data_IF_090139658509
#
_entry.id   IF_090139658509
#
_cell.length_a   1.000
_cell.length_b   1.000
_cell.length_c   1.000
_cell.angle_alpha   90.00
_cell.angle_beta   90.00
_cell.angle_gamma   90.00
#
_symmetry.space_group_name_H-M   'P 1'
#
loop_
_entity.id
_entity.type
_entity.pdbx_description
1 polymer ?
#
# COMPACT_ATOMS: atom_id res chain seq x y z
N UNK A 1 -59.14 73.51 8.88
CA UNK A 1 -60.53 72.85 8.70
C UNK A 1 -59.95 70.61 8.23
N UNK A 2 -59.29 70.25 9.24
CA UNK A 2 -58.40 69.15 8.97
C UNK A 2 -59.11 68.06 9.85
N UNK A 3 -60.42 67.59 10.36
CA UNK A 3 -61.26 66.80 10.47
C UNK A 3 -62.22 66.10 10.65
N UNK A 4 -61.83 65.93 9.02
CA UNK A 4 -63.10 64.92 8.18
C UNK A 4 -62.26 63.39 7.85
N UNK A 5 -61.28 62.90 8.20
CA UNK A 5 -60.47 61.66 7.73
C UNK A 5 -60.41 60.49 8.79
N UNK A 6 -61.12 60.94 10.02
CA UNK A 6 -60.99 60.15 10.79
C UNK A 6 -62.46 59.27 10.95
N UNK A 7 -63.24 58.92 10.64
CA UNK A 7 -64.46 58.84 10.61
C UNK A 7 -64.76 57.44 9.84
N UNK A 8 -63.62 56.42 9.44
CA UNK A 8 -63.54 55.44 8.68
C UNK A 8 -63.48 54.35 9.45
N UNK A 9 -63.21 54.23 10.95
CA UNK A 9 -62.98 53.15 11.65
C UNK A 9 -63.91 53.32 12.68
N UNK A 10 -65.00 52.71 12.87
CA UNK A 10 -66.10 52.13 14.00
C UNK A 10 -67.39 51.79 13.87
N UNK A 11 -67.72 50.40 13.83
CA UNK A 11 -68.44 49.54 13.89
C UNK A 11 -69.38 49.00 12.50
N UNK A 12 -69.57 47.61 12.38
CA UNK A 12 -69.83 46.53 11.81
C UNK A 12 -69.23 46.06 10.63
N UNK A 13 -68.91 44.70 11.08
CA UNK A 13 -69.90 44.05 11.20
C UNK A 13 -69.47 42.33 11.71
N UNK A 14 -69.59 41.73 12.24
CA UNK A 14 -69.35 40.55 13.05
C UNK A 14 -70.02 39.46 12.46
N UNK A 15 -69.71 39.42 10.85
CA UNK A 15 -70.34 38.50 9.99
C UNK A 15 -69.22 38.05 8.76
N UNK A 16 -68.44 36.95 9.38
CA UNK A 16 -67.96 36.17 8.29
C UNK A 16 -66.07 36.89 7.67
N UNK A 17 -65.49 35.50 8.55
CA UNK A 17 -64.02 36.33 8.75
C UNK A 17 -64.16 35.41 6.97
N UNK A 18 -63.61 36.38 6.32
CA UNK A 18 -63.27 36.65 4.50
C UNK A 18 -61.39 36.23 4.85
N UNK A 19 -61.30 35.49 5.37
CA UNK A 19 -59.88 34.63 4.58
C UNK A 19 -59.91 34.55 3.39
N UNK A 20 -59.46 35.43 2.72
CA UNK A 20 -59.23 35.27 1.18
C UNK A 20 -57.81 34.58 1.18
N UNK A 21 -57.25 33.54 0.39
CA UNK A 21 -55.86 33.23 0.11
C UNK A 21 -55.41 34.02 -0.99
N UNK A 22 -54.77 34.84 -0.42
CA UNK A 22 -54.22 36.08 -1.51
C UNK A 22 -53.09 35.01 -2.53
N UNK A 23 -52.47 34.21 -2.19
CA UNK A 23 -51.58 33.42 -3.51
C UNK A 23 -51.16 32.06 -2.86
N UNK A 24 -51.62 30.81 -3.20
CA UNK A 24 -51.14 29.31 -2.85
C UNK A 24 -49.93 29.49 -3.17
N UNK A 25 -48.84 28.68 -2.10
CA UNK A 25 -47.75 28.42 -1.68
C UNK A 25 -47.51 27.40 -2.65
N UNK A 26 -46.51 28.19 -4.32
CA UNK A 26 -45.62 27.29 -4.79
C UNK A 26 -44.74 26.39 -4.47
N UNK A 27 -45.12 24.68 -4.40
CA UNK A 27 -44.35 24.10 -4.16
C UNK A 27 -42.92 24.22 -5.23
N UNK A 28 -41.38 24.37 -4.66
CA UNK A 28 -40.89 24.44 -5.55
C UNK A 28 -40.43 23.02 -6.35
N UNK A 29 -40.44 23.58 -7.49
CA UNK A 29 -39.95 22.65 -8.72
C UNK A 29 -38.52 21.81 -8.64
N UNK A 30 -37.65 22.72 -8.36
CA UNK A 30 -36.68 22.30 -8.21
C UNK A 30 -36.38 22.00 -6.83
N UNK A 31 -35.04 20.88 -6.33
CA UNK A 31 -34.36 21.19 -4.93
C UNK A 31 -33.63 22.11 -4.69
N UNK A 32 -34.59 22.56 -3.36
CA UNK A 32 -33.86 23.93 -2.14
C UNK A 32 -33.06 23.65 -1.08
N UNK A 33 -31.78 22.33 -1.87
CA UNK A 33 -30.79 22.29 -1.32
C UNK A 33 -29.32 22.09 -1.69
N UNK A 34 -28.35 22.03 -1.43
CA UNK A 34 -26.99 21.47 -1.85
C UNK A 34 -26.76 20.66 -3.08
N UNK A 35 -26.61 20.94 -4.50
CA UNK A 35 -26.47 19.75 -4.79
C UNK A 35 -25.34 18.88 -4.52
N UNK A 36 -26.31 17.51 -3.98
CA UNK A 36 -26.06 16.36 -3.54
C UNK A 36 -24.96 15.49 -4.33
N UNK A 37 -25.07 15.42 -5.51
CA UNK A 37 -24.49 14.62 -6.50
C UNK A 37 -22.98 15.28 -6.71
N UNK A 38 -23.44 16.59 -7.09
CA UNK A 38 -22.01 17.45 -7.54
C UNK A 38 -21.12 17.55 -5.97
N UNK A 39 -21.54 17.46 -5.06
CA UNK A 39 -20.40 17.51 -4.07
C UNK A 39 -20.05 16.32 -3.20
N UNK A 40 -21.21 15.03 -4.02
CA UNK A 40 -20.42 13.32 -4.07
C UNK A 40 -19.34 13.21 -5.16
N UNK A 41 -19.46 13.85 -6.40
CA UNK A 41 -18.13 14.05 -7.50
C UNK A 41 -17.02 14.28 -6.99
N UNK A 42 -17.46 15.70 -6.57
CA UNK A 42 -16.19 16.68 -5.93
C UNK A 42 -15.35 15.70 -5.12
N UNK A 43 -15.75 15.20 -4.17
CA UNK A 43 -15.24 14.91 -3.15
C UNK A 43 -14.54 13.71 -3.19
N UNK A 44 -15.39 12.57 -3.90
CA UNK A 44 -14.74 11.44 -4.99
C UNK A 44 -13.16 11.67 -5.21
N UNK A 45 -13.59 13.15 -6.40
CA UNK A 45 -12.19 13.22 -6.89
C UNK A 45 -10.81 13.70 -6.14
N UNK A 46 -11.58 14.65 -5.02
CA UNK A 46 -10.73 15.06 -4.36
C UNK A 46 -9.98 14.19 -3.40
N UNK A 47 -10.74 13.10 -2.77
CA UNK A 47 -9.97 12.06 -2.58
C UNK A 47 -9.46 10.88 -2.70
N UNK A 48 -9.56 10.90 -3.99
CA UNK A 48 -8.96 9.94 -4.83
C UNK A 48 -7.44 10.44 -5.20
N UNK A 49 -7.61 11.78 -5.47
CA UNK A 49 -6.34 12.70 -6.13
C UNK A 49 -5.46 12.61 -4.45
N UNK A 50 -5.59 12.98 -3.32
CA UNK A 50 -5.55 12.86 -2.32
C UNK A 50 -4.43 11.50 -1.59
N UNK A 51 -5.46 10.27 -1.76
CA UNK A 51 -5.27 9.09 -2.00
C UNK A 51 -4.29 8.20 -2.40
N UNK A 52 -4.16 8.82 -3.79
CA UNK A 52 -3.06 8.78 -4.47
C UNK A 52 -1.93 9.12 -4.40
N UNK A 53 -1.45 10.38 -4.24
CA UNK A 53 -0.82 11.47 -3.28
C UNK A 53 -0.04 10.85 -2.18
N UNK A 54 -1.18 10.30 -1.05
CA UNK A 54 -0.25 9.55 0.23
C UNK A 54 0.16 8.48 -0.25
N UNK A 55 -0.28 7.85 -1.14
CA UNK A 55 0.48 6.49 -1.86
C UNK A 55 1.79 6.58 -2.34
N UNK A 56 1.99 7.55 -2.99
CA UNK A 56 3.21 8.51 -3.54
C UNK A 56 4.15 8.70 -2.27
N UNK A 57 3.56 9.55 -1.51
CA UNK A 57 4.24 10.23 -0.59
C UNK A 57 4.72 8.83 0.36
N UNK A 58 4.27 7.69 0.84
CA UNK A 58 3.95 6.67 1.29
C UNK A 58 5.86 6.07 0.90
N UNK A 59 5.29 5.71 -0.57
CA UNK A 59 6.18 5.23 -1.23
C UNK A 59 7.47 5.95 -0.92
N UNK A 60 7.51 6.94 -1.17
CA UNK A 60 9.09 8.45 -1.45
C UNK A 60 8.96 7.73 0.08
N UNK A 61 8.60 8.22 1.68
CA UNK A 61 9.19 8.16 2.56
C UNK A 61 9.68 6.64 2.77
N UNK A 62 9.64 5.33 2.11
CA UNK A 62 9.98 3.92 2.02
C UNK A 62 11.46 3.64 1.84
N UNK A 63 12.32 4.39 2.28
CA UNK A 63 13.97 3.90 2.06
C UNK A 63 14.24 2.44 2.22
N UNK A 64 12.93 1.65 1.38
CA UNK A 64 13.77 0.30 1.35
C UNK A 64 14.22 0.09 0.09
N UNK A 65 15.93 -0.64 0.45
CA UNK A 65 16.73 -0.92 -1.15
C UNK A 65 15.73 -2.13 -1.56
N UNK A 66 14.91 -1.52 -3.28
CA UNK A 66 14.21 -2.05 -3.71
C UNK A 66 15.01 -2.62 -4.91
N UNK A 67 16.59 -1.97 -5.12
CA UNK A 67 16.47 -2.82 -6.23
C UNK A 67 18.05 -3.06 -6.26
N UNK A 68 19.01 -3.76 -7.17
CA UNK A 68 20.60 -4.09 -7.11
C UNK A 68 21.58 -2.76 -6.92
N UNK A 69 20.72 -1.89 -8.24
CA UNK A 69 21.25 -0.75 -8.22
C UNK A 69 21.63 0.61 -7.45
N UNK A 70 20.37 0.25 -6.27
CA UNK A 70 20.34 0.97 -4.80
C UNK A 70 21.92 0.94 -3.96
N UNK A 71 22.26 -0.62 -4.04
CA UNK A 71 23.22 -1.16 -3.08
C UNK A 71 24.46 -0.15 -4.13
N UNK A 72 24.61 -0.58 -4.95
CA UNK A 72 25.79 0.16 -5.63
C UNK A 72 25.92 1.56 -5.78
N UNK A 73 24.47 2.20 -5.66
CA UNK A 73 24.77 3.97 -5.69
C UNK A 73 24.89 4.32 -4.24
N UNK A 74 24.48 3.54 -3.27
CA UNK A 74 24.54 4.25 -1.70
C UNK A 74 25.43 3.57 -0.88
N UNK A 75 26.04 2.22 -1.34
CA UNK A 75 26.50 1.90 -0.45
C UNK A 75 27.93 1.24 -1.27
N UNK A 76 27.98 1.97 -2.23
CA UNK A 76 29.61 1.48 -3.05
C UNK A 76 30.34 -0.37 -2.80
N UNK A 77 29.45 -1.09 -2.32
CA UNK A 77 29.45 -2.25 -2.38
C UNK A 77 29.53 -3.45 -3.50
N UNK A 78 30.04 -4.46 -4.04
CA UNK A 78 30.22 -5.39 -4.72
C UNK A 78 28.86 -6.20 -4.50
N UNK A 79 27.81 -6.49 -4.61
CA UNK A 79 26.56 -7.47 -4.54
C UNK A 79 26.96 -8.69 -4.98
N UNK A 80 27.44 -9.60 -3.40
CA UNK A 80 28.12 -10.86 -4.07
C UNK A 80 26.68 -11.55 -4.22
N UNK A 81 25.43 -11.49 -4.28
CA UNK A 81 24.12 -12.68 -4.53
C UNK A 81 23.14 -12.24 -4.74
N UNK A 82 22.08 -12.31 -5.31
CA UNK A 82 20.15 -12.13 -4.91
C UNK A 82 19.83 -13.77 -4.35
N UNK A 83 19.15 -13.54 -3.35
CA UNK A 83 18.86 -15.06 -2.84
C UNK A 83 17.41 -14.22 -3.06
N UNK A 84 16.24 -15.16 -3.34
CA UNK A 84 15.36 -14.86 -4.26
C UNK A 84 14.11 -15.34 -2.38
N UNK A 85 13.87 -14.37 -1.96
CA UNK A 85 12.73 -14.67 -0.71
C UNK A 85 11.66 -15.85 -1.34
N UNK A 86 11.29 -16.55 -0.60
CA UNK A 86 10.04 -17.35 -0.39
C UNK A 86 9.11 -16.93 -0.77
N UNK A 87 8.27 -17.15 -1.83
CA UNK A 87 7.19 -16.25 -2.59
C UNK A 87 5.57 -16.84 -1.56
N UNK A 88 5.38 -16.57 -0.07
CA UNK A 88 4.52 -16.91 0.30
C UNK A 88 3.58 -16.36 0.34
N UNK A 89 3.76 -14.82 -0.40
CA UNK A 89 2.65 -13.89 -0.55
C UNK A 89 1.49 -13.82 -1.14
N UNK A 90 2.01 -13.87 -2.67
CA UNK A 90 1.03 -14.43 -3.90
C UNK A 90 0.59 -15.85 -4.14
N UNK A 91 0.88 -16.81 -3.24
CA UNK A 91 -0.04 -17.80 -3.47
C UNK A 91 -1.52 -18.13 -2.54
N UNK A 92 -1.69 -17.09 -1.64
CA UNK A 92 -2.47 -16.87 -0.65
C UNK A 92 -3.81 -16.26 -1.22
N UNK A 93 -3.67 -15.87 -2.39
CA UNK A 93 -4.91 -14.97 -3.51
C UNK A 93 -5.10 -15.86 -3.95
N UNK A 94 -4.36 -16.78 -4.57
CA UNK A 94 -4.95 -17.74 -5.70
C UNK A 94 -4.64 -19.48 -5.23
N UNK A 95 -4.93 -19.77 -4.27
CA UNK A 95 -4.50 -21.32 -3.70
C UNK A 95 -6.07 -21.95 -4.33
N UNK A 96 -6.56 -22.87 -5.78
CA UNK A 96 -7.13 -24.08 -5.76
C UNK A 96 -6.50 -24.79 -5.24
N UNK A 97 -7.44 -25.84 -4.14
CA UNK A 97 -7.49 -26.83 -3.04
C UNK A 97 -6.83 -27.67 -3.38
N UNK A 98 -5.59 -28.23 -4.76
CA UNK A 98 -5.46 -29.02 -5.36
C UNK A 98 -3.77 -29.21 -5.39
N UNK A 99 -2.65 -28.99 -4.76
CA UNK A 99 -1.38 -28.84 -5.05
C UNK A 99 -0.87 -29.40 -3.91
N UNK A 100 -0.68 -30.30 -3.15
CA UNK A 100 0.52 -30.46 -2.24
C UNK A 100 1.63 -30.32 -2.38
N UNK A 101 2.35 -29.09 -2.34
CA UNK A 101 4.07 -29.31 -2.21
C UNK A 101 4.05 -28.66 -1.02
N UNK A 102 5.11 -29.30 -0.24
CA UNK A 102 5.56 -29.04 1.01
C UNK A 102 5.92 -27.79 1.34
N UNK A 103 5.65 -27.77 2.86
CA UNK A 103 6.03 -26.45 4.21
C UNK A 103 7.42 -26.28 3.89
N UNK A 104 8.71 -26.55 3.05
CA UNK A 104 9.84 -26.59 3.18
C UNK A 104 10.36 -25.48 3.31
N UNK A 105 10.36 -25.06 4.58
CA UNK A 105 11.42 -23.73 5.21
C UNK A 105 12.33 -23.61 4.50
N UNK A 106 12.85 -22.38 4.04
CA UNK A 106 13.61 -22.10 3.05
C UNK A 106 15.32 -22.43 3.67
N UNK A 107 15.51 -22.42 4.54
CA UNK A 107 16.70 -23.06 4.91
C UNK A 107 17.29 -24.53 4.84
N UNK A 108 15.84 -25.20 4.05
CA UNK A 108 16.14 -26.57 4.02
C UNK A 108 16.12 -27.00 2.61
N UNK A 109 15.35 -26.03 1.90
CA UNK A 109 15.04 -25.71 0.47
C UNK A 109 16.44 -26.56 -0.71
N UNK A 110 17.47 -26.05 -0.50
CA UNK A 110 19.21 -26.41 -0.53
C UNK A 110 19.14 -28.01 -0.69
N UNK A 111 18.93 -28.54 0.73
CA UNK A 111 19.04 -30.04 0.91
C UNK A 111 18.03 -30.66 0.12
N UNK A 112 16.53 -30.29 -0.03
CA UNK A 112 15.60 -31.33 -1.03
C UNK A 112 15.87 -30.97 -2.24
N UNK A 113 16.14 -29.64 -2.87
CA UNK A 113 16.00 -29.68 -4.59
C UNK A 113 17.06 -28.79 -5.01
N UNK A 114 18.30 -29.64 -4.92
CA UNK A 114 19.55 -28.71 -5.75
C UNK A 114 19.44 -28.78 -6.93
N UNK A 115 18.57 -28.29 -7.95
CA UNK A 115 17.93 -28.01 -8.55
C UNK A 115 17.44 -26.50 -8.83
N UNK A 116 17.03 -26.00 -7.43
CA UNK A 116 16.14 -25.16 -7.10
C UNK A 116 16.79 -23.39 -7.83
N UNK A 117 15.87 -22.55 -8.10
CA UNK A 117 16.67 -21.34 -8.36
C UNK A 117 17.31 -21.02 -6.91
N UNK A 118 17.07 -21.46 -5.95
CA UNK A 118 17.54 -20.75 -4.77
C UNK A 118 19.14 -21.31 -4.41
N UNK A 119 18.94 -22.79 -4.86
CA UNK A 119 19.99 -23.22 -4.62
C UNK A 119 20.94 -22.60 -5.54
N UNK A 120 20.81 -22.25 -6.91
CA UNK A 120 21.79 -21.57 -7.75
C UNK A 120 22.19 -20.56 -7.31
N UNK A 121 21.42 -19.29 -6.37
CA UNK A 121 21.34 -18.16 -6.17
C UNK A 121 22.27 -18.36 -5.04
N UNK A 122 22.84 -19.50 -3.90
CA UNK A 122 23.60 -19.87 -3.15
C UNK A 122 24.75 -20.32 -3.77
N UNK A 123 25.03 -21.15 -5.10
CA UNK A 123 26.25 -21.74 -5.85
C UNK A 123 26.91 -20.39 -6.25
N UNK A 124 25.92 -19.46 -7.03
CA UNK A 124 26.50 -17.94 -7.13
C UNK A 124 27.29 -17.56 -5.61
N UNK A 125 26.51 -17.33 -5.20
CA UNK A 125 27.13 -16.37 -3.65
C UNK A 125 28.31 -17.14 -3.59
N UNK A 126 28.44 -18.44 -3.43
CA UNK A 126 29.78 -19.38 -2.97
C UNK A 126 30.63 -19.04 -4.04
N UNK A 127 30.38 -18.86 -5.30
CA UNK A 127 31.36 -18.71 -6.37
C UNK A 127 31.96 -17.23 -6.45
N UNK A 128 31.28 -16.29 -6.22
CA UNK A 128 31.28 -14.87 -5.62
C UNK A 128 32.57 -14.47 -4.30
N UNK A 129 32.44 -15.17 -3.76
CA UNK A 129 32.56 -15.34 -2.28
C UNK A 129 34.60 -16.11 -2.75
N UNK A 130 34.56 -17.02 -3.09
CA UNK A 130 35.60 -18.04 -3.13
C UNK A 130 36.44 -16.70 -4.25
N UNK A 131 35.67 -16.27 -5.69
CA UNK A 131 36.62 -15.41 -6.65
C UNK A 131 36.79 -13.69 -5.11
N UNK A 132 36.24 -13.20 -4.24
CA UNK A 132 36.27 -12.06 -3.95
C UNK A 132 37.83 -12.03 -3.41
N UNK A 133 38.73 -12.29 -2.90
CA UNK A 133 39.75 -12.79 -2.71
C UNK A 133 40.60 -13.04 -3.39
N UNK A 134 41.92 -12.09 -3.84
CA UNK A 134 42.89 -12.06 -4.60
C UNK A 134 44.07 -13.17 -4.32
N UNK A 135 43.75 -14.09 -4.84
CA UNK A 135 44.94 -15.18 -4.46
C UNK A 135 44.50 -16.63 -3.45
N UNK A 136 43.99 -16.72 -2.63
CA UNK A 136 43.75 -17.14 -1.77
C UNK A 136 42.05 -17.35 -1.36
N UNK A 137 41.23 -18.64 -1.63
CA UNK A 137 39.73 -18.13 -0.50
C UNK A 137 39.85 -18.17 0.31
N UNK A 138 38.80 -17.27 1.03
CA UNK A 138 38.32 -16.66 2.25
C UNK A 138 38.38 -17.65 3.58
N UNK A 139 39.38 -17.80 4.33
CA UNK A 139 38.93 -19.08 5.63
C UNK A 139 38.11 -19.02 6.59
N UNK A 140 37.73 -17.09 6.22
CA UNK A 140 36.66 -17.11 7.96
C UNK A 140 35.70 -15.79 7.37
N UNK A 141 34.51 -16.25 7.25
CA UNK A 141 33.66 -14.83 6.74
C UNK A 141 32.60 -14.46 7.93
N UNK A 142 31.89 -13.32 8.10
CA UNK A 142 31.81 -13.03 9.04
C UNK A 142 30.02 -12.46 8.59
N UNK A 143 29.21 -13.06 8.81
CA UNK A 143 27.52 -12.75 8.18
C UNK A 143 26.78 -11.91 9.05
N UNK A 144 26.68 -10.42 8.83
CA UNK A 144 25.38 -9.52 9.78
C UNK A 144 24.83 -8.84 8.94
N UNK A 145 23.78 -8.37 9.78
CA UNK A 145 23.01 -7.49 9.41
C UNK A 145 22.58 -6.28 9.78
N UNK A 146 21.86 -5.43 9.73
CA UNK A 146 21.14 -4.12 9.95
C UNK A 146 19.93 -4.56 10.77
N UNK A 147 18.75 -5.14 10.52
CA UNK A 147 17.95 -5.52 11.35
C UNK A 147 17.64 -7.01 11.97
N UNK A 148 17.27 -7.20 12.54
CA UNK A 148 16.67 -9.02 13.15
C UNK A 148 15.63 -9.17 11.84
N UNK A 149 15.40 -10.13 11.57
CA UNK A 149 15.13 -11.19 10.66
C UNK A 149 15.83 -10.61 9.17
N UNK A 150 16.45 -10.75 9.18
CA UNK A 150 16.65 -10.20 7.47
C UNK A 150 17.79 -11.80 6.86
N UNK A 151 17.21 -12.55 7.27
CA UNK A 151 18.10 -14.19 7.08
C UNK A 151 19.30 -14.28 7.30
N UNK A 152 19.55 -13.70 8.34
CA UNK A 152 21.37 -13.93 8.08
C UNK A 152 21.77 -15.60 8.65
N UNK A 153 20.39 -16.29 9.46
CA UNK A 153 20.63 -17.43 10.11
C UNK A 153 20.66 -18.44 8.90
N UNK A 154 19.87 -18.27 8.01
CA UNK A 154 19.26 -19.02 6.66
C UNK A 154 20.37 -18.94 5.61
N UNK A 155 20.86 -17.92 5.42
CA UNK A 155 22.54 -17.52 4.46
C UNK A 155 23.57 -18.07 4.96
N UNK A 156 23.79 -18.09 6.41
CA UNK A 156 25.03 -19.45 7.01
C UNK A 156 24.05 -20.55 7.09
N UNK A 157 23.27 -21.25 7.29
CA UNK A 157 23.26 -22.57 7.26
C UNK A 157 23.55 -23.17 5.69
N UNK A 158 22.91 -22.26 5.01
CA UNK A 158 22.89 -22.97 3.62
C UNK A 158 23.99 -22.68 2.90
N UNK A 159 24.77 -21.14 3.02
CA UNK A 159 25.92 -21.02 2.87
C UNK A 159 26.81 -22.64 3.15
N UNK A 160 27.03 -22.54 4.28
CA UNK A 160 28.03 -23.88 5.06
C UNK A 160 27.62 -25.13 4.44
N UNK A 161 26.31 -25.26 4.19
CA UNK A 161 26.28 -26.57 3.41
C UNK A 161 26.84 -26.44 2.50
N UNK A 162 26.08 -25.22 1.39
CA UNK A 162 27.25 -25.39 0.31
C UNK A 162 28.22 -25.23 0.43
N UNK A 163 29.67 -25.40 1.15
CA UNK A 163 30.82 -24.89 1.04
C UNK A 163 31.27 -26.66 1.37
N UNK A 164 29.94 -27.22 2.52
CA UNK A 164 30.80 -28.46 2.59
C UNK A 164 30.48 -29.49 1.72
N UNK A 165 29.47 -29.42 0.50
CA UNK A 165 29.32 -30.57 -0.13
C UNK A 165 30.50 -30.60 -1.45
N UNK A 166 31.35 -29.54 -1.16
CA UNK A 166 32.78 -30.08 -1.88
C UNK A 166 33.94 -31.72 -1.73
#
# INVERSE_FOLDING_TARGET
MQRLNELKVTNGDRTSGNVSTVEEARTPRDPIGPPRVRNIIIALLLSLGVGVGLAFLLDYLDDTLKSVEDVDRHIHLPTLALIPAPRDTRRLLLRTPHESEPNTSTALALIEDVRSPVAEAYRHLRTSLLLSSAGQPPKTVLVTSSQPSEGKTTTVVNIATMLAQT
#
